data_IF_913741486057
#
_entry.id   IF_913741486057
#
_cell.length_a   1.000
_cell.length_b   1.000
_cell.length_c   1.000
_cell.angle_alpha   90.00
_cell.angle_beta   90.00
_cell.angle_gamma   90.00
#
_symmetry.space_group_name_H-M   'P 1'
#
loop_
_entity.id
_entity.type
_entity.pdbx_description
1 polymer ?
#
# COMPACT_ATOMS: atom_id res chain seq x y z
N UNK A 1 29.51 -15.11 -140.39
CA UNK A 1 29.79 -15.65 -138.67
C UNK A 1 29.71 -14.96 -138.16
N UNK A 2 30.10 -13.50 -137.98
CA UNK A 2 29.87 -12.15 -136.77
C UNK A 2 27.83 -12.06 -136.65
N UNK A 3 26.88 -12.80 -137.66
CA UNK A 3 25.77 -12.51 -137.64
C UNK A 3 25.04 -13.22 -136.48
N UNK A 4 25.85 -14.36 -136.26
CA UNK A 4 25.14 -15.87 -135.42
C UNK A 4 25.66 -15.47 -133.63
N UNK A 5 27.16 -14.97 -133.92
CA UNK A 5 27.47 -14.17 -132.40
C UNK A 5 26.79 -12.92 -131.71
N UNK A 6 26.15 -12.08 -132.58
CA UNK A 6 25.99 -10.72 -132.33
C UNK A 6 23.95 -11.57 -132.26
N UNK A 7 23.42 -12.78 -132.78
CA UNK A 7 22.07 -12.74 -132.69
C UNK A 7 22.37 -13.60 -130.93
N UNK A 8 23.65 -14.88 -130.54
CA UNK A 8 23.84 -15.54 -129.20
C UNK A 8 24.17 -14.63 -127.97
N UNK A 9 24.49 -13.64 -128.21
CA UNK A 9 24.98 -12.21 -127.28
C UNK A 9 23.60 -11.86 -127.24
N UNK A 10 22.50 -11.68 -128.03
CA UNK A 10 21.39 -11.24 -128.00
C UNK A 10 20.81 -11.87 -127.33
N UNK A 11 20.48 -13.49 -127.48
CA UNK A 11 19.96 -14.52 -126.69
C UNK A 11 19.96 -14.16 -125.03
N UNK A 12 21.44 -14.40 -124.85
CA UNK A 12 21.85 -14.40 -123.47
C UNK A 12 21.72 -12.91 -122.51
N UNK A 13 21.91 -11.87 -123.28
CA UNK A 13 21.30 -10.74 -123.07
C UNK A 13 19.70 -10.65 -122.66
N UNK A 14 19.24 -11.05 -123.59
CA UNK A 14 17.64 -11.58 -123.29
C UNK A 14 17.48 -12.00 -122.11
N UNK A 15 18.43 -13.45 -122.07
CA UNK A 15 17.57 -14.19 -120.71
C UNK A 15 18.55 -13.60 -119.55
N UNK A 16 19.17 -12.73 -119.59
CA UNK A 16 19.94 -12.28 -118.26
C UNK A 16 18.85 -11.02 -118.10
N UNK A 17 17.92 -10.13 -119.15
CA UNK A 17 17.29 -9.27 -118.63
C UNK A 17 15.80 -10.11 -118.17
N UNK A 18 15.47 -11.30 -118.91
CA UNK A 18 14.21 -12.47 -118.18
C UNK A 18 14.52 -12.88 -116.99
N UNK A 19 15.80 -13.05 -116.88
CA UNK A 19 16.71 -13.57 -115.32
C UNK A 19 16.39 -12.45 -114.33
N UNK A 20 16.87 -11.31 -114.65
CA UNK A 20 16.70 -10.06 -114.04
C UNK A 20 15.35 -9.73 -113.62
N UNK A 21 14.76 -9.65 -114.54
CA UNK A 21 13.23 -9.30 -114.68
C UNK A 21 11.88 -10.31 -113.46
N UNK A 22 12.52 -11.40 -113.54
CA UNK A 22 11.86 -12.33 -112.53
C UNK A 22 12.26 -12.39 -111.02
N UNK A 23 13.41 -11.91 -110.98
CA UNK A 23 14.05 -11.36 -109.87
C UNK A 23 13.96 -9.85 -109.50
N UNK A 24 13.82 -9.09 -109.96
CA UNK A 24 12.41 -8.00 -109.88
C UNK A 24 11.51 -8.30 -109.65
N UNK A 25 10.50 -9.22 -110.04
CA UNK A 25 9.53 -9.86 -109.77
C UNK A 25 9.34 -10.18 -108.66
N UNK A 26 9.98 -11.26 -108.12
CA UNK A 26 10.46 -11.72 -106.88
C UNK A 26 10.47 -10.62 -105.70
N UNK A 27 11.50 -9.92 -105.82
CA UNK A 27 11.93 -9.02 -105.07
C UNK A 27 10.74 -7.84 -104.43
N UNK A 28 9.71 -7.34 -105.61
CA UNK A 28 8.36 -6.74 -105.54
C UNK A 28 7.63 -7.63 -104.94
N UNK A 29 7.01 -9.10 -105.22
CA UNK A 29 6.70 -9.66 -104.07
C UNK A 29 7.13 -9.62 -102.90
N UNK A 30 7.91 -10.01 -102.14
CA UNK A 30 9.00 -10.27 -101.10
C UNK A 30 8.80 -8.60 -100.83
N UNK A 31 8.99 -7.49 -101.37
CA UNK A 31 8.65 -6.16 -100.99
C UNK A 31 7.22 -5.94 -100.80
N UNK A 32 6.51 -6.52 -101.01
CA UNK A 32 4.80 -6.00 -101.22
C UNK A 32 4.61 -7.16 -99.59
N UNK A 33 5.03 -8.62 -99.64
CA UNK A 33 4.65 -9.37 -98.31
C UNK A 33 5.37 -8.72 -97.15
N UNK A 34 6.55 -7.95 -97.30
CA UNK A 34 7.39 -7.27 -96.14
C UNK A 34 6.70 -6.26 -95.51
N UNK A 35 6.06 -5.09 -96.76
CA UNK A 35 5.09 -4.03 -96.58
C UNK A 35 3.83 -4.19 -95.67
N UNK A 36 2.92 -5.60 -96.16
CA UNK A 36 1.88 -6.05 -95.34
C UNK A 36 2.41 -6.37 -94.05
N UNK A 37 3.18 -7.22 -93.69
CA UNK A 37 3.73 -7.76 -92.40
C UNK A 37 4.16 -6.37 -91.52
N UNK A 38 5.02 -5.53 -92.20
CA UNK A 38 5.21 -4.21 -91.16
C UNK A 38 4.05 -3.18 -90.82
N UNK A 39 3.00 -3.67 -92.01
CA UNK A 39 1.72 -2.52 -91.82
C UNK A 39 1.00 -3.29 -90.52
N UNK A 40 0.85 -5.01 -90.61
CA UNK A 40 -0.07 -6.04 -89.86
C UNK A 40 0.64 -6.01 -88.27
N UNK A 41 1.98 -5.42 -88.16
CA UNK A 41 3.36 -5.30 -86.75
C UNK A 41 2.75 -3.95 -86.41
N UNK A 42 2.82 -3.02 -87.30
CA UNK A 42 2.46 -1.83 -87.02
C UNK A 42 1.22 -1.53 -86.32
N UNK A 43 -0.20 -2.13 -87.01
CA UNK A 43 -1.23 -1.98 -86.33
C UNK A 43 -1.52 -2.66 -84.82
N UNK A 44 -0.70 -3.96 -84.67
CA UNK A 44 -0.77 -4.52 -83.68
C UNK A 44 -0.13 -4.04 -82.59
N UNK A 45 0.94 -3.36 -82.54
CA UNK A 45 1.49 -2.39 -81.79
C UNK A 45 0.79 -1.51 -81.31
N UNK A 46 0.21 -0.95 -82.16
CA UNK A 46 -0.73 0.38 -81.86
C UNK A 46 -2.45 -0.39 -80.83
N UNK A 47 -2.87 -1.38 -81.54
CA UNK A 47 -3.77 -2.10 -80.71
C UNK A 47 -3.23 -2.36 -79.29
N UNK A 48 -1.97 -3.32 -79.14
CA UNK A 48 -1.33 -2.85 -77.81
C UNK A 48 -1.33 -2.30 -77.14
N UNK A 49 -0.70 -1.03 -77.71
CA UNK A 49 0.27 -0.40 -76.55
C UNK A 49 -0.89 0.42 -75.31
N UNK A 50 -2.08 1.15 -75.87
CA UNK A 50 -3.01 1.41 -74.78
C UNK A 50 -3.15 0.09 -73.69
N UNK A 51 -3.80 -1.17 -74.33
CA UNK A 51 -3.83 -1.76 -72.75
C UNK A 51 -2.83 -1.97 -72.20
N UNK A 52 -1.23 -1.98 -72.86
CA UNK A 52 -0.20 -2.56 -71.94
C UNK A 52 0.21 -1.00 -71.10
N UNK A 53 -0.40 -0.25 -71.78
CA UNK A 53 -0.05 1.41 -70.56
C UNK A 53 -1.09 1.68 -69.57
N UNK A 54 -2.44 0.90 -69.78
CA UNK A 54 -3.52 0.84 -68.91
C UNK A 54 -3.20 -0.07 -67.88
N UNK A 55 -2.87 -1.11 -68.14
CA UNK A 55 -2.10 -2.44 -66.84
C UNK A 55 -0.61 -1.95 -66.30
N UNK A 56 -0.06 -0.95 -66.92
CA UNK A 56 1.43 -0.65 -65.88
C UNK A 56 0.70 0.72 -65.03
N UNK A 57 -0.46 1.33 -65.47
CA UNK A 57 -1.12 2.45 -64.57
C UNK A 57 -1.82 1.85 -63.57
N UNK A 58 -2.22 0.35 -63.46
CA UNK A 58 -3.21 -0.45 -62.48
C UNK A 58 -2.51 -0.86 -61.80
N UNK A 59 -0.99 -1.42 -62.48
CA UNK A 59 -0.14 -1.98 -61.65
C UNK A 59 0.73 -0.82 -60.30
N UNK A 60 1.11 0.56 -60.86
CA UNK A 60 1.09 1.15 -60.12
C UNK A 60 0.33 2.25 -58.69
N UNK A 61 -1.01 1.85 -59.33
CA UNK A 61 -2.04 2.25 -58.37
C UNK A 61 -2.50 1.15 -57.23
N UNK A 62 -2.09 -0.19 -57.82
CA UNK A 62 -1.71 -1.07 -56.93
C UNK A 62 -1.05 -1.45 -55.85
N UNK A 63 0.68 -1.14 -56.99
CA UNK A 63 1.57 -0.98 -55.64
C UNK A 63 1.46 0.23 -54.56
N UNK A 64 1.26 1.48 -55.06
CA UNK A 64 0.46 2.46 -54.35
C UNK A 64 -0.50 1.86 -52.98
N UNK A 65 -1.48 1.34 -53.72
CA UNK A 65 -2.50 0.72 -52.18
C UNK A 65 -1.79 -0.51 -51.93
N UNK A 66 -1.30 -1.44 -52.05
CA UNK A 66 -0.35 -2.60 -51.14
C UNK A 66 0.47 -1.14 -49.94
N UNK A 67 1.38 -0.27 -50.58
CA UNK A 67 2.09 0.35 -49.52
C UNK A 67 1.26 1.29 -48.19
N UNK A 68 0.21 1.52 -48.60
CA UNK A 68 -0.70 2.10 -47.73
C UNK A 68 -1.41 1.00 -46.72
N UNK A 69 -2.03 0.44 -47.32
CA UNK A 69 -2.31 -0.89 -46.87
C UNK A 69 -1.37 -1.19 -45.65
N UNK A 70 0.38 -2.15 -46.21
CA UNK A 70 0.96 -2.00 -45.13
C UNK A 70 1.22 -1.24 -44.22
N UNK A 71 1.22 0.36 -44.47
CA UNK A 71 1.06 1.26 -42.94
C UNK A 71 0.26 0.97 -42.23
N UNK A 72 -1.38 1.18 -42.85
CA UNK A 72 -2.39 0.97 -41.83
C UNK A 72 -2.44 -0.55 -40.95
N UNK A 73 -1.79 -1.77 -41.76
CA UNK A 73 -1.64 -2.83 -40.99
C UNK A 73 -0.81 -2.53 -40.13
N UNK A 74 0.64 -2.12 -40.13
CA UNK A 74 1.58 -1.25 -38.88
C UNK A 74 1.14 -0.71 -37.72
N UNK A 75 -0.03 0.42 -38.18
CA UNK A 75 -0.45 1.33 -37.18
C UNK A 75 -1.66 0.69 -36.31
N UNK A 76 -2.47 -0.16 -37.15
CA UNK A 76 -3.50 -1.43 -36.17
C UNK A 76 -2.74 -1.88 -34.94
N UNK A 77 -1.77 -2.46 -35.88
CA UNK A 77 -0.73 -3.57 -34.76
C UNK A 77 -0.49 -2.53 -33.20
N UNK A 78 0.59 -1.60 -33.71
CA UNK A 78 0.75 -0.56 -32.80
C UNK A 78 -0.63 -0.22 -31.86
N UNK A 79 -1.42 0.59 -32.68
CA UNK A 79 -2.81 0.73 -31.67
C UNK A 79 -3.28 -0.04 -30.83
N UNK A 80 -3.32 -1.72 -30.93
CA UNK A 80 -3.61 -2.64 -30.58
C UNK A 80 -3.03 -2.68 -29.44
N UNK A 81 -1.28 -3.13 -30.08
CA UNK A 81 -0.41 -3.10 -28.38
C UNK A 81 -0.39 -2.29 -27.73
N UNK A 82 -0.80 -0.67 -28.01
CA UNK A 82 -1.15 0.01 -26.81
C UNK A 82 -2.32 -0.11 -25.66
N UNK A 83 -3.39 -0.52 -26.40
CA UNK A 83 -4.70 -0.89 -25.67
C UNK A 83 -4.53 -2.07 -25.25
N UNK A 84 -4.34 -2.98 -25.56
CA UNK A 84 -3.78 -4.21 -24.65
C UNK A 84 -3.03 -3.97 -23.28
N UNK A 85 -2.08 -2.44 -23.37
CA UNK A 85 -1.27 -2.25 -22.18
C UNK A 85 -1.88 -1.38 -21.10
N UNK A 86 -3.06 0.03 -22.06
CA UNK A 86 -3.94 0.76 -21.11
C UNK A 86 -4.82 -0.34 -20.46
N UNK A 87 -5.76 -1.61 -21.05
CA UNK A 87 -6.30 -2.21 -20.23
C UNK A 87 -5.81 -2.69 -19.10
N UNK A 88 -4.54 -3.23 -18.77
CA UNK A 88 -3.52 -3.84 -17.99
C UNK A 88 -3.38 -2.84 -16.76
N UNK A 89 -3.01 -1.35 -17.24
CA UNK A 89 -2.79 -0.18 -16.63
C UNK A 89 -4.22 -0.32 -16.05
N UNK A 90 -5.26 -0.31 -16.43
CA UNK A 90 -6.65 -0.03 -15.91
C UNK A 90 -7.35 -0.66 -14.84
N UNK A 91 -7.11 -2.46 -15.09
CA UNK A 91 -7.35 -3.40 -14.06
C UNK A 91 -6.26 -3.21 -12.83
N UNK A 92 -4.90 -2.78 -13.43
CA UNK A 92 -4.65 -2.66 -11.86
C UNK A 92 -4.46 -1.59 -11.23
N UNK A 93 -4.71 0.03 -11.78
CA UNK A 93 -5.94 0.92 -11.28
C UNK A 93 -6.85 0.65 -10.41
N UNK A 94 -7.43 -0.17 -10.62
CA UNK A 94 -9.06 -0.58 -10.31
C UNK A 94 -8.55 -1.25 -9.12
N UNK A 95 -7.68 -1.99 -8.89
CA UNK A 95 -7.52 -2.78 -8.05
C UNK A 95 -6.78 -1.83 -7.07
N UNK A 96 -5.85 -1.13 -7.36
CA UNK A 96 -5.61 -0.32 -6.03
C UNK A 96 -6.33 1.07 -5.67
N UNK A 97 -7.29 1.35 -6.15
CA UNK A 97 -8.22 1.92 -5.84
C UNK A 97 -9.07 1.50 -5.03
N UNK A 98 -9.44 0.23 -5.47
CA UNK A 98 -10.41 -1.04 -4.45
C UNK A 98 -9.49 -1.08 -2.91
N UNK A 99 -8.21 -1.40 -3.03
CA UNK A 99 -8.18 -1.43 -1.69
C UNK A 99 -7.63 -0.41 -1.04
N UNK A 100 -7.29 1.25 -1.46
CA UNK A 100 -6.83 1.73 -0.87
C UNK A 100 -8.30 2.59 -0.73
N UNK A 101 -9.56 2.18 -0.68
CA UNK A 101 -10.96 2.82 -0.28
C UNK A 101 -11.12 1.41 0.96
N UNK A 102 -11.18 0.36 0.75
CA UNK A 102 -10.90 -0.82 1.92
C UNK A 102 -9.94 -0.10 3.11
N UNK A 103 -9.06 0.59 2.85
CA UNK A 103 -8.08 0.44 3.79
C UNK A 103 -8.32 2.36 4.59
N UNK A 104 -9.24 2.83 3.71
CA UNK A 104 -9.66 4.35 4.31
C UNK A 104 -10.77 4.01 5.02
N UNK A 105 -11.60 3.10 4.84
CA UNK A 105 -13.38 3.08 5.25
C UNK A 105 -12.47 2.44 6.76
N UNK A 106 -11.40 1.39 6.78
CA UNK A 106 -10.72 0.72 8.01
C UNK A 106 -10.06 1.97 8.90
N UNK A 107 -9.47 2.92 8.75
CA UNK A 107 -8.77 3.91 9.20
C UNK A 107 -9.81 4.96 9.67
N UNK A 108 -11.08 4.71 9.10
CA UNK A 108 -11.82 5.87 9.31
C UNK A 108 -12.99 5.20 10.46
N UNK A 109 -13.04 3.80 10.49
CA UNK A 109 -13.58 3.38 11.64
C UNK A 109 -12.67 3.20 12.89
N UNK A 110 -11.66 2.79 12.50
CA UNK A 110 -10.69 3.02 13.95
C UNK A 110 -10.61 3.85 14.48
N UNK A 111 -10.36 5.95 13.23
CA UNK A 111 -10.72 6.84 13.89
C UNK A 111 -11.69 7.38 15.19
N UNK A 112 -12.60 6.76 14.62
CA UNK A 112 -13.92 6.79 15.52
C UNK A 112 -13.81 6.43 16.58
N UNK A 113 -14.35 4.79 16.02
CA UNK A 113 -13.68 4.29 17.88
C UNK A 113 -12.72 4.51 18.56
N UNK A 114 -11.49 5.13 18.11
CA UNK A 114 -10.25 5.76 19.64
C UNK A 114 -11.47 6.98 20.01
N UNK A 115 -11.59 7.58 18.66
CA UNK A 115 -12.21 9.39 19.64
C UNK A 115 -13.53 8.51 20.55
N UNK A 116 -14.43 7.76 20.37
CA UNK A 116 -15.73 7.00 21.21
C UNK A 116 -15.04 6.95 22.73
N UNK A 117 -14.26 5.77 22.40
CA UNK A 117 -13.37 5.59 23.46
C UNK A 117 -12.42 6.23 24.53
N UNK A 118 -12.00 7.15 23.87
CA UNK A 118 -11.29 8.96 24.47
C UNK A 118 -12.49 9.39 25.17
N UNK A 119 -13.69 9.61 24.87
CA UNK A 119 -14.36 10.51 25.41
C UNK A 119 -15.10 9.56 26.79
N UNK A 120 -15.40 8.02 26.42
CA UNK A 120 -16.02 7.57 27.32
C UNK A 120 -15.32 7.44 28.44
N UNK A 121 -13.79 7.45 28.36
CA UNK A 121 -12.82 7.10 29.38
C UNK A 121 -12.96 8.25 29.85
N UNK A 122 -12.92 9.63 29.41
CA UNK A 122 -12.62 10.92 30.11
C UNK A 122 -13.96 11.17 31.01
N UNK A 123 -15.10 10.62 30.84
CA UNK A 123 -16.18 11.03 31.33
C UNK A 123 -16.42 9.90 32.48
N UNK A 124 -15.95 8.54 32.00
CA UNK A 124 -15.52 7.27 33.13
C UNK A 124 -14.73 8.34 34.58
N UNK A 125 -13.71 8.29 34.31
CA UNK A 125 -12.77 9.09 34.59
C UNK A 125 -13.24 10.08 35.80
N UNK A 126 -13.65 11.14 35.31
CA UNK A 126 -14.44 12.50 35.56
C UNK A 126 -15.51 11.95 36.49
N UNK A 127 -16.60 11.19 36.11
CA UNK A 127 -17.35 10.35 37.44
C UNK A 127 -17.21 9.77 38.16
N UNK A 128 -16.20 9.22 37.92
CA UNK A 128 -15.57 8.30 39.23
C UNK A 128 -14.78 9.52 40.22
N UNK A 129 -14.23 10.25 40.43
CA UNK A 129 -13.73 11.63 40.82
C UNK A 129 -14.29 12.26 41.67
N UNK A 130 -15.58 12.63 40.67
CA UNK A 130 -16.87 13.32 41.19
C UNK A 130 -17.47 12.39 42.34
N UNK A 131 -17.57 11.35 42.02
CA UNK A 131 -17.71 10.28 43.18
C UNK A 131 -17.22 10.38 44.34
N UNK A 132 -15.82 9.85 43.82
CA UNK A 132 -14.93 9.91 45.12
C UNK A 132 -14.86 10.93 46.11
N UNK A 133 -14.59 12.18 45.29
CA UNK A 133 -14.94 13.43 46.17
C UNK A 133 -16.08 13.41 46.63
N UNK A 134 -17.24 13.52 46.58
CA UNK A 134 -18.20 13.39 47.07
C UNK A 134 -18.37 12.73 48.49
N UNK A 135 -18.06 11.77 48.01
CA UNK A 135 -18.03 10.62 49.13
C UNK A 135 -16.82 11.20 50.21
N UNK A 136 -15.85 11.91 49.77
CA UNK A 136 -14.86 12.33 51.03
C UNK A 136 -15.80 13.27 51.40
N UNK A 137 -16.22 14.35 50.84
CA UNK A 137 -16.73 15.84 51.26
C UNK A 137 -17.57 15.44 52.66
N UNK A 138 -18.58 14.29 52.09
CA UNK A 138 -19.93 13.88 53.14
C UNK A 138 -19.00 13.33 54.24
N UNK A 139 -17.94 12.42 54.39
CA UNK A 139 -17.19 12.08 55.61
C UNK A 139 -16.47 13.05 56.08
N UNK A 140 -15.88 14.22 55.62
CA UNK A 140 -15.07 14.92 56.18
C UNK A 140 -16.23 15.98 56.75
N UNK A 141 -17.55 16.37 56.26
CA UNK A 141 -18.62 17.01 57.05
C UNK A 141 -19.45 15.66 58.08
N UNK A 142 -19.25 14.49 58.32
CA UNK A 142 -19.46 13.90 59.42
C UNK A 142 -18.65 13.56 60.67
N UNK A 143 -17.19 13.95 60.03
CA UNK A 143 -16.21 14.11 61.06
C UNK A 143 -16.27 15.25 61.93
N UNK A 144 -16.47 16.22 60.89
CA UNK A 144 -16.45 18.10 61.60
C UNK A 144 -17.62 17.77 62.29
N UNK A 145 -18.65 17.69 62.07
CA UNK A 145 -19.83 17.42 63.18
C UNK A 145 -19.45 16.72 64.24
N UNK A 146 -18.98 15.34 64.47
CA UNK A 146 -18.58 14.47 65.38
C UNK A 146 -17.74 15.21 66.21
N UNK A 147 -16.50 15.88 65.64
CA UNK A 147 -15.27 16.52 66.43
C UNK A 147 -16.29 17.48 67.22
N UNK A 148 -17.01 18.51 66.10
CA UNK A 148 -17.83 19.81 67.26
C UNK A 148 -18.76 19.03 68.36
N UNK A 149 -19.37 17.96 68.00
CA UNK A 149 -19.90 17.46 69.13
C UNK A 149 -18.87 17.12 70.32
N UNK A 150 -17.92 16.38 70.31
CA UNK A 150 -17.08 15.91 71.20
C UNK A 150 -16.40 17.27 72.02
N UNK A 151 -15.85 17.85 70.92
CA UNK A 151 -15.62 19.27 71.46
C UNK A 151 -16.56 20.10 72.90
N UNK A 152 -17.81 20.45 72.73
CA UNK A 152 -18.91 20.75 73.56
C UNK A 152 -19.26 19.68 74.68
N UNK A 153 -19.15 18.64 74.43
CA UNK A 153 -19.17 17.43 75.91
C UNK A 153 -18.07 17.95 76.35
N UNK A 154 -16.44 17.93 75.81
CA UNK A 154 -15.52 17.81 76.81
C UNK A 154 -15.30 19.78 77.37
N UNK A 155 -15.82 20.72 76.65
CA UNK A 155 -16.01 21.85 77.68
C UNK A 155 -16.90 21.64 78.51
N UNK A 156 -18.28 20.81 78.16
CA UNK A 156 -18.73 20.98 79.66
C UNK A 156 -18.54 20.12 80.60
N UNK A 157 -17.74 18.91 80.62
CA UNK A 157 -17.15 18.49 81.14
C UNK A 157 -16.40 18.93 82.38
N UNK A 158 -15.42 19.63 81.64
CA UNK A 158 -14.51 20.59 81.96
C UNK A 158 -14.95 21.62 82.85
N UNK A 159 -16.15 22.36 82.40
CA UNK A 159 -16.66 23.35 83.44
C UNK A 159 -17.55 23.02 84.71
N UNK A 160 -18.20 21.44 84.42
CA UNK A 160 -18.60 20.53 85.46
C UNK A 160 -17.56 20.03 86.48
N UNK A 161 -16.46 20.23 86.30
CA UNK A 161 -15.43 19.70 86.71
C UNK A 161 -14.95 20.62 87.86
N UNK A 162 -14.55 22.16 87.84
CA UNK A 162 -14.45 22.73 88.20
C UNK A 162 -12.51 22.88 88.72
N UNK A 163 -12.25 22.23 87.33
CA UNK A 163 -10.57 21.93 87.22
C UNK A 163 -10.00 23.38 86.89
N UNK A 164 -8.75 23.53 88.33
CA UNK A 164 -7.97 24.47 87.44
C UNK A 164 -7.43 24.66 86.19
N UNK A 165 -7.60 25.44 85.22
CA UNK A 165 -6.98 25.39 84.27
C UNK A 165 -5.28 25.12 84.16
N UNK A 166 -4.22 25.33 84.52
CA UNK A 166 -3.33 25.08 84.68
C UNK A 166 -3.15 23.31 84.72
N UNK A 167 -3.82 22.84 85.58
CA UNK A 167 -4.21 21.51 85.74
C UNK A 167 -4.53 20.30 84.60
N UNK A 168 -5.63 21.21 83.55
CA UNK A 168 -6.46 20.92 82.68
C UNK A 168 -4.85 20.88 81.41
N UNK A 169 -4.71 22.11 81.44
CA UNK A 169 -3.58 22.20 80.53
C UNK A 169 -2.85 21.01 80.31
N UNK A 170 -2.22 21.02 81.35
CA UNK A 170 -0.75 20.18 81.93
C UNK A 170 -0.92 18.48 81.46
N UNK A 171 -2.42 18.36 82.05
CA UNK A 171 -2.66 16.68 81.12
C UNK A 171 -3.09 16.66 80.02
N UNK A 172 -3.25 17.74 79.15
CA UNK A 172 -3.90 17.47 78.32
C UNK A 172 -2.65 17.30 77.28
N UNK A 173 -1.28 18.66 77.64
CA UNK A 173 0.10 17.78 76.61
C UNK A 173 0.68 16.56 76.52
N UNK A 174 0.63 16.23 78.11
CA UNK A 174 1.09 15.11 78.44
C UNK A 174 0.52 13.74 77.45
N UNK A 175 -1.32 13.82 77.70
CA UNK A 175 -1.71 13.15 76.73
C UNK A 175 -1.43 13.38 74.76
N UNK A 176 -1.22 14.73 74.53
CA UNK A 176 -1.36 14.74 73.59
C UNK A 176 0.24 14.64 72.82
N UNK A 177 1.17 14.55 74.00
CA UNK A 177 2.85 14.10 73.78
C UNK A 177 2.57 12.36 73.58
N UNK A 178 1.90 11.99 74.30
CA UNK A 178 2.03 10.39 74.26
C UNK A 178 0.76 9.53 73.56
N UNK A 179 0.05 10.53 72.67
CA UNK A 179 -0.86 10.09 71.48
C UNK A 179 0.65 10.23 70.15
N UNK A 180 0.94 11.37 70.18
CA UNK A 180 2.06 11.67 68.97
C UNK A 180 2.99 10.91 68.87
N UNK A 181 3.51 10.54 70.16
CA UNK A 181 4.42 9.04 70.25
C UNK A 181 3.88 8.01 69.70
N UNK A 182 2.78 7.58 70.14
CA UNK A 182 2.01 6.32 69.85
C UNK A 182 2.15 6.19 68.26
N UNK A 183 1.40 7.36 68.01
CA UNK A 183 0.96 7.52 66.51
C UNK A 183 2.22 7.46 65.65
N UNK A 184 3.44 7.86 65.95
CA UNK A 184 4.78 7.75 65.12
C UNK A 184 5.11 6.56 64.87
N UNK A 185 5.02 5.59 66.48
CA UNK A 185 5.83 3.96 66.11
C UNK A 185 4.27 3.41 65.27
N UNK A 186 3.54 3.78 65.52
CA UNK A 186 2.43 3.31 64.45
C UNK A 186 2.65 3.11 62.78
N UNK A 187 2.95 4.55 63.02
CA UNK A 187 3.86 4.69 61.31
C UNK A 187 4.88 4.36 61.40
N UNK A 188 5.97 4.17 61.69
CA UNK A 188 7.21 3.33 61.94
C UNK A 188 6.84 1.83 61.42
N UNK A 189 6.01 1.53 62.44
CA UNK A 189 5.62 -0.07 62.54
C UNK A 189 4.84 -0.55 61.01
N UNK A 190 4.14 0.07 60.70
CA UNK A 190 3.39 -0.42 59.39
C UNK A 190 4.43 -0.29 58.34
N UNK A 191 5.34 0.85 58.17
CA UNK A 191 6.59 1.07 56.97
C UNK A 191 7.43 -0.50 57.46
N UNK A 192 7.65 -0.73 58.36
CA UNK A 192 8.79 -2.12 58.86
C UNK A 192 7.79 -3.07 58.02
N UNK A 193 6.58 -3.13 58.45
CA UNK A 193 5.84 -4.27 57.88
C UNK A 193 5.96 -4.64 56.18
N UNK A 194 5.64 -3.27 55.51
CA UNK A 194 5.65 -2.63 54.24
C UNK A 194 6.84 -3.30 53.59
N UNK A 195 8.04 -2.75 54.29
CA UNK A 195 9.12 -3.30 53.75
C UNK A 195 9.82 -4.53 53.80
N UNK A 196 9.11 -5.15 55.37
CA UNK A 196 9.75 -6.68 54.99
C UNK A 196 8.99 -7.72 54.30
N UNK A 197 7.49 -7.10 53.53
CA UNK A 197 6.82 -7.77 52.54
C UNK A 197 7.31 -7.43 52.10
N UNK A 198 7.50 -6.35 51.19
CA UNK A 198 8.46 -6.36 49.53
C UNK A 198 9.76 -6.86 49.71
N UNK A 199 10.45 -6.94 50.59
CA UNK A 199 11.64 -7.35 50.44
C UNK A 199 11.42 -9.00 50.51
N UNK A 200 10.62 -10.00 50.88
CA UNK A 200 10.35 -11.12 50.94
C UNK A 200 9.57 -11.31 49.58
N UNK A 201 8.59 -10.34 49.12
CA UNK A 201 8.53 -10.60 47.57
C UNK A 201 9.42 -10.09 46.50
N UNK A 202 10.03 -9.44 46.42
CA UNK A 202 11.72 -9.19 45.68
C UNK A 202 12.32 -10.63 45.94
N UNK A 203 12.89 -11.12 47.05
CA UNK A 203 13.78 -12.37 46.63
C UNK A 203 13.20 -13.43 46.16
N UNK A 204 11.59 -13.45 46.47
CA UNK A 204 10.64 -14.77 46.11
C UNK A 204 10.99 -15.03 44.65
N UNK A 205 10.51 -13.64 43.98
CA UNK A 205 10.70 -13.50 42.62
C UNK A 205 12.26 -13.55 42.02
N UNK A 206 13.43 -13.06 42.98
CA UNK A 206 14.51 -13.43 42.33
C UNK A 206 15.06 -15.10 42.43
N UNK A 207 14.53 -15.56 43.21
CA UNK A 207 14.76 -16.88 43.27
C UNK A 207 14.01 -17.64 42.39
N UNK A 208 12.52 -17.52 42.04
CA UNK A 208 11.60 -17.80 40.87
C UNK A 208 12.79 -17.96 39.82
N UNK A 209 13.11 -16.80 39.18
CA UNK A 209 13.48 -16.39 38.10
C UNK A 209 15.27 -17.00 37.90
N UNK A 210 15.72 -17.25 39.05
CA UNK A 210 17.35 -18.19 38.99
C UNK A 210 16.58 -19.30 39.31
N UNK A 211 15.63 -19.88 39.42
CA UNK A 211 15.42 -21.51 39.47
C UNK A 211 15.09 -21.66 37.62
N UNK A 212 13.91 -20.98 37.26
CA UNK A 212 13.99 -21.08 36.11
C UNK A 212 15.01 -20.76 35.16
N UNK A 213 15.93 -20.09 35.40
CA UNK A 213 17.80 -20.42 34.64
C UNK A 213 18.32 -21.48 34.62
N UNK A 214 18.22 -22.04 36.06
CA UNK A 214 18.55 -23.60 35.87
C UNK A 214 17.71 -24.50 35.06
N UNK A 215 16.54 -24.37 34.45
CA UNK A 215 15.53 -25.24 33.66
C UNK A 215 14.48 -25.83 35.36
N UNK A 216 14.06 -25.51 36.08
CA UNK A 216 13.28 -25.57 36.51
C UNK A 216 11.70 -25.60 36.17
N UNK A 217 11.05 -26.58 35.79
CA UNK A 217 9.66 -25.97 35.27
C UNK A 217 8.89 -25.12 36.53
N UNK A 218 7.80 -24.71 35.95
CA UNK A 218 6.96 -23.36 36.96
C UNK A 218 6.23 -24.14 37.87
N UNK A 219 5.78 -25.64 37.30
CA UNK A 219 4.55 -26.41 38.10
C UNK A 219 6.25 -27.24 39.57
N UNK A 220 7.03 -27.13 39.38
CA UNK A 220 8.10 -27.55 40.41
C UNK A 220 8.35 -26.90 41.34
N UNK A 221 8.53 -25.51 40.54
CA UNK A 221 8.86 -24.07 41.59
C UNK A 221 7.40 -23.91 42.49
N UNK A 222 5.88 -24.20 41.72
CA UNK A 222 5.02 -24.08 42.56
C UNK A 222 4.80 -24.66 43.39
N UNK A 223 5.12 -26.35 43.52
CA UNK A 223 5.61 -27.20 44.29
C UNK A 223 6.23 -27.03 45.86
N UNK A 224 6.65 -26.07 45.74
CA UNK A 224 7.48 -25.27 47.13
C UNK A 224 6.61 -24.47 47.76
N UNK A 225 5.44 -23.90 47.60
CA UNK A 225 4.43 -23.43 48.51
C UNK A 225 5.05 -22.29 48.79
N UNK A 226 5.58 -21.40 47.98
CA UNK A 226 6.31 -19.79 48.80
C UNK A 226 5.37 -19.32 47.83
N UNK A 227 4.27 -18.21 48.46
CA UNK A 227 3.54 -17.72 47.84
C UNK A 227 3.80 -16.21 48.03
N UNK A 228 3.73 -15.08 47.22
CA UNK A 228 3.91 -13.45 47.41
C UNK A 228 2.83 -13.11 48.43
N UNK A 229 3.19 -12.41 49.32
CA UNK A 229 2.37 -11.49 50.03
C UNK A 229 1.17 -10.74 49.79
N UNK A 230 0.00 -10.26 50.07
CA UNK A 230 -0.33 -9.35 49.65
C UNK A 230 0.24 -7.98 49.89
N UNK A 231 0.47 -7.30 49.03
CA UNK A 231 0.82 -5.89 50.14
C UNK A 231 1.16 -4.93 48.88
N UNK A 232 0.36 -3.33 49.30
CA UNK A 232 0.10 -2.26 48.48
C UNK A 232 1.53 -1.51 48.11
N UNK A 233 2.45 -2.87 48.17
CA UNK A 233 4.12 -1.82 47.91
C UNK A 233 4.20 -1.92 46.50
N UNK A 234 4.85 -1.18 46.06
CA UNK A 234 5.24 -0.83 44.31
C UNK A 234 6.34 -2.18 44.15
N UNK A 235 6.16 -2.31 42.71
CA UNK A 235 6.51 -3.53 42.11
C UNK A 235 8.64 -3.69 41.90
N UNK A 236 8.56 -2.19 42.07
CA UNK A 236 10.10 -2.24 41.66
C UNK A 236 11.09 -2.26 42.92
N UNK A 237 12.36 -2.07 42.72
CA UNK A 237 13.43 -2.90 44.11
C UNK A 237 12.94 -2.41 45.12
N UNK A 238 13.03 -3.13 46.35
CA UNK A 238 12.54 -2.84 48.11
C UNK A 238 13.29 -1.66 48.53
N UNK A 239 14.40 -1.19 47.78
CA UNK A 239 15.31 -0.16 47.88
C UNK A 239 14.24 1.29 47.92
N UNK A 240 13.61 1.09 47.34
CA UNK A 240 12.65 2.48 47.23
C UNK A 240 10.69 2.91 47.96
N UNK A 241 11.22 2.23 49.25
CA UNK A 241 10.23 2.27 49.62
C UNK A 241 10.47 3.74 50.57
N UNK A 242 10.07 4.67 50.10
CA UNK A 242 9.98 5.98 51.21
C UNK A 242 9.41 6.00 52.23
N UNK A 243 9.64 6.64 52.66
CA UNK A 243 8.72 7.13 54.46
C UNK A 243 8.04 7.74 54.51
#
# INVERSE_FOLDING_TARGET
QMKNYYNDITKDNLRLIDSLKREISDMKKKAAANAKLMHDISHENKRLSEPLAAAVQEVERLKHGLKDEQKDRLSLRNANARLVLLEKQLVDLRKKHQSLTQAYKAMEANRNALYDSFEHTIHSVQTKCEYKNLVLEQRLSAYGEQHNKKQAQLDEILMAAHLEGGEVARVTEKLDTLLTTKNTKIRDLQYQVAKASKAYNDALRTYESKMRDFGLPDEDIRTLGFNPLLTATSVGPAGLLTK
#
